data_IF_140965017529
#
_entry.id   IF_140965017529
#
_cell.length_a   1.000
_cell.length_b   1.000
_cell.length_c   1.000
_cell.angle_alpha   90.00
_cell.angle_beta   90.00
_cell.angle_gamma   90.00
#
_symmetry.space_group_name_H-M   'P 1'
#
loop_
_entity.id
_entity.type
_entity.pdbx_description
1 polymer ?
#
# COMPACT_ATOMS: atom_id res chain seq x y z
N UNK A 1 11.59 22.11 40.16
CA UNK A 1 10.55 22.18 39.17
C UNK A 1 11.06 20.94 37.80
N UNK A 2 10.40 20.16 37.98
CA UNK A 2 10.78 19.19 36.93
C UNK A 2 10.70 19.76 35.26
N UNK A 3 11.06 19.43 34.30
CA UNK A 3 10.97 19.65 33.16
C UNK A 3 10.32 19.17 32.25
N UNK A 4 9.76 19.92 31.17
CA UNK A 4 7.95 19.08 30.96
C UNK A 4 8.74 18.44 29.61
N UNK A 5 8.82 17.12 29.91
CA UNK A 5 9.03 15.95 28.85
C UNK A 5 7.62 16.23 28.19
N UNK A 6 7.18 17.36 26.68
CA UNK A 6 6.26 16.54 26.16
C UNK A 6 6.97 15.47 25.39
N UNK A 7 6.56 14.75 25.41
CA UNK A 7 6.31 13.58 24.31
C UNK A 7 5.46 13.94 22.93
N UNK A 8 6.09 14.72 22.21
CA UNK A 8 4.98 14.77 21.02
C UNK A 8 5.67 13.19 19.99
N UNK A 9 4.39 12.58 20.63
CA UNK A 9 3.86 11.34 20.38
C UNK A 9 4.03 11.42 18.35
N UNK A 10 4.93 10.25 18.16
CA UNK A 10 4.35 10.05 16.75
C UNK A 10 3.55 9.69 16.20
N UNK A 11 2.49 10.95 15.40
CA UNK A 11 1.19 10.38 14.49
C UNK A 11 1.39 9.37 13.42
N UNK A 12 0.85 8.25 14.01
CA UNK A 12 0.59 7.55 12.77
C UNK A 12 -0.79 7.37 12.36
N UNK A 13 -1.28 7.91 10.87
CA UNK A 13 -2.57 7.91 10.13
C UNK A 13 -2.09 6.67 9.59
N UNK A 14 -3.32 5.50 8.80
CA UNK A 14 -3.66 5.13 7.56
C UNK A 14 -4.78 5.36 7.22
N UNK A 15 -4.36 6.29 5.50
CA UNK A 15 -5.86 6.67 4.80
C UNK A 15 -5.85 6.32 3.87
N UNK A 16 -6.87 6.28 2.73
CA UNK A 16 -7.04 5.97 1.33
C UNK A 16 -6.16 7.04 0.52
N UNK A 17 -5.77 6.81 -0.31
CA UNK A 17 -4.87 7.37 -1.21
C UNK A 17 -6.17 8.34 -2.17
N UNK A 18 -5.14 9.75 -2.29
CA UNK A 18 -6.20 10.75 -2.96
C UNK A 18 -4.92 11.24 -4.39
N UNK A 19 -5.65 11.67 -5.41
CA UNK A 19 -4.54 11.99 -5.90
C UNK A 19 -3.49 12.74 -6.12
N UNK A 20 -3.56 13.83 -5.04
CA UNK A 20 -2.54 14.56 -4.49
C UNK A 20 -1.42 13.57 -4.40
N UNK A 21 -1.54 12.24 -3.59
CA UNK A 21 -0.75 11.78 -2.88
C UNK A 21 0.07 10.77 -4.30
N UNK A 22 0.09 10.79 -5.59
CA UNK A 22 0.51 10.24 -6.48
C UNK A 22 2.10 10.59 -6.89
N UNK A 23 2.30 11.83 -7.11
CA UNK A 23 3.85 12.36 -6.41
C UNK A 23 4.91 11.46 -5.80
N UNK A 24 4.10 11.50 -3.91
CA UNK A 24 4.77 11.02 -3.29
C UNK A 24 5.05 9.71 -3.25
N UNK A 25 3.78 9.12 -3.92
CA UNK A 25 3.84 7.78 -4.21
C UNK A 25 4.97 7.53 -5.12
N UNK A 26 4.93 7.77 -6.09
CA UNK A 26 6.09 7.96 -7.20
C UNK A 26 6.94 7.89 -6.77
N UNK A 27 7.41 8.94 -5.75
CA UNK A 27 8.91 8.93 -5.46
C UNK A 27 8.82 7.69 -4.10
N UNK A 28 8.38 7.30 -3.58
CA UNK A 28 8.53 6.31 -2.31
C UNK A 28 8.89 5.13 -3.41
N UNK A 29 8.23 4.71 -4.33
CA UNK A 29 8.27 3.19 -5.39
C UNK A 29 9.90 3.69 -5.70
N UNK A 30 9.67 4.30 -6.87
CA UNK A 30 10.96 4.81 -7.09
C UNK A 30 12.50 4.50 -6.38
N UNK A 31 12.58 4.92 -5.26
CA UNK A 31 13.72 5.01 -3.77
C UNK A 31 13.74 3.68 -3.49
N UNK A 32 12.79 2.43 -3.34
CA UNK A 32 12.72 1.48 -2.93
C UNK A 32 13.56 0.01 -2.83
N UNK A 33 13.85 0.65 -3.79
CA UNK A 33 15.55 -0.29 -4.41
C UNK A 33 15.40 -1.76 -5.34
N UNK A 34 16.77 -2.49 -5.76
CA UNK A 34 15.97 -3.10 -6.78
C UNK A 34 14.88 -4.39 -6.86
N UNK A 35 14.26 -4.38 -5.47
CA UNK A 35 13.68 -5.34 -5.40
C UNK A 35 12.04 -4.81 -5.61
N UNK A 36 11.50 -3.55 -5.91
CA UNK A 36 10.26 -2.70 -5.94
C UNK A 36 10.46 -2.31 -7.85
N UNK A 37 10.26 -2.98 -8.72
CA UNK A 37 9.57 -2.53 -10.12
C UNK A 37 9.19 -0.76 -10.14
N UNK A 38 10.09 -0.46 -11.02
CA UNK A 38 9.93 1.34 -11.21
C UNK A 38 8.71 1.62 -11.89
N UNK A 39 8.02 2.36 -11.24
CA UNK A 39 6.57 3.09 -11.21
C UNK A 39 6.83 4.35 -12.52
N UNK A 40 6.01 4.67 -13.67
CA UNK A 40 5.99 5.98 -14.05
C UNK A 40 4.63 6.48 -13.86
N UNK A 41 4.22 7.50 -13.80
CA UNK A 41 3.03 8.73 -13.83
C UNK A 41 2.01 7.95 -14.38
N UNK A 42 2.19 7.10 -16.19
CA UNK A 42 1.30 6.82 -16.66
C UNK A 42 0.36 5.39 -15.82
N UNK A 43 1.52 4.85 -15.92
CA UNK A 43 1.17 3.12 -14.74
C UNK A 43 0.80 3.37 -13.53
N UNK A 44 1.09 4.44 -12.47
CA UNK A 44 0.58 4.93 -11.29
C UNK A 44 -0.77 5.38 -11.52
N UNK A 45 -1.22 6.27 -12.54
CA UNK A 45 -2.44 6.93 -12.63
C UNK A 45 -3.40 5.44 -13.38
N UNK A 46 -3.19 4.55 -13.49
CA UNK A 46 -3.69 2.78 -14.31
C UNK A 46 -4.07 2.34 -12.47
N UNK A 47 -2.89 2.66 -12.19
CA UNK A 47 -3.27 1.63 -10.58
C UNK A 47 -3.58 2.55 -9.91
N UNK A 48 -3.97 3.94 -9.58
CA UNK A 48 -5.02 4.68 -8.91
C UNK A 48 -6.27 4.24 -9.29
N UNK A 49 -6.84 4.27 -10.55
CA UNK A 49 -8.15 4.65 -11.47
C UNK A 49 -8.51 3.06 -11.08
N UNK A 50 -7.84 1.97 -10.68
CA UNK A 50 -8.07 0.47 -10.69
C UNK A 50 -7.86 -0.26 -9.56
N UNK A 51 -7.96 0.39 -8.73
CA UNK A 51 -7.27 -0.49 -7.21
C UNK A 51 -8.43 -0.32 -6.64
N UNK A 52 -9.15 -1.17 -5.76
CA UNK A 52 -10.21 -1.66 -5.06
C UNK A 52 -9.72 -0.89 -4.00
N UNK A 53 -8.46 -1.39 -3.11
CA UNK A 53 -7.88 -0.41 -2.09
C UNK A 53 -6.49 0.08 -2.55
N UNK A 54 -6.36 1.32 -2.06
CA UNK A 54 -5.32 1.41 -2.00
C UNK A 54 -5.03 2.92 -0.63
N UNK A 55 -3.86 2.46 0.32
CA UNK A 55 -3.64 2.94 1.38
C UNK A 55 -2.07 3.61 1.38
N UNK A 56 -2.30 5.14 1.96
CA UNK A 56 -1.13 5.65 2.34
C UNK A 56 -1.07 5.93 3.74
N UNK A 57 0.31 5.45 4.43
CA UNK A 57 0.70 5.93 5.73
C UNK A 57 1.25 6.87 6.01
N UNK A 58 0.72 7.95 6.79
CA UNK A 58 1.20 8.63 7.20
C UNK A 58 1.92 9.02 8.90
N UNK A 59 3.25 9.19 8.65
CA UNK A 59 3.66 9.80 9.41
C UNK A 59 4.11 10.81 9.88
N UNK A 60 3.49 11.83 10.84
CA UNK A 60 3.40 13.21 11.35
C UNK A 60 3.65 14.04 9.84
N UNK A 61 2.53 13.57 9.05
CA UNK A 61 1.70 14.94 8.06
C UNK A 61 2.29 14.05 6.96
N UNK A 62 3.73 13.06 7.17
CA UNK A 62 4.40 13.01 5.65
C UNK A 62 3.98 11.23 5.22
N UNK A 63 3.42 10.97 4.00
CA UNK A 63 3.80 9.81 3.46
C UNK A 63 4.84 8.59 3.89
N UNK A 64 4.88 8.07 4.47
CA UNK A 64 5.32 7.25 4.97
C UNK A 64 5.93 5.69 4.04
N UNK A 65 4.66 5.38 3.36
CA UNK A 65 4.82 4.28 2.58
C UNK A 65 3.32 4.53 1.95
N UNK A 66 2.75 3.15 1.17
CA UNK A 66 1.65 2.83 0.67
C UNK A 66 1.82 1.47 0.36
N UNK A 67 0.21 1.12 0.17
CA UNK A 67 -0.03 -0.44 -0.40
C UNK A 67 -1.29 -0.24 -1.40
N UNK A 68 -1.16 -0.86 -2.50
CA UNK A 68 -2.34 -0.68 -3.13
C UNK A 68 -2.82 -2.48 -3.74
N UNK A 69 -4.14 -3.05 -3.49
CA UNK A 69 -4.62 -3.97 -3.92
C UNK A 69 -5.52 -4.13 -4.84
N UNK A 70 -5.96 -4.91 -5.25
CA UNK A 70 -7.07 -5.32 -6.26
C UNK A 70 -7.72 -6.58 -6.12
N UNK A 71 -9.29 -6.21 -6.58
CA UNK A 71 -10.58 -7.61 -6.47
C UNK A 71 -9.98 -7.98 -8.09
N UNK A 72 -10.64 -9.47 -7.69
CA UNK A 72 -10.50 -10.31 -9.20
C UNK A 72 -10.98 -10.41 -10.60
N UNK A 73 -11.80 -8.97 -10.26
CA UNK A 73 -12.48 -8.28 -11.42
C UNK A 73 -11.53 -7.13 -11.93
N UNK A 74 -10.76 -6.52 -11.11
CA UNK A 74 -9.46 -5.47 -12.11
C UNK A 74 -9.24 -5.70 -12.83
N UNK A 75 -9.13 -4.88 -13.76
CA UNK A 75 -8.20 -4.88 -15.11
C UNK A 75 -6.82 -4.42 -15.35
N UNK A 76 -6.24 -5.71 -14.48
CA UNK A 76 -4.79 -5.39 -13.83
C UNK A 76 -3.84 -6.30 -14.98
N UNK A 77 -2.47 -6.21 -14.99
CA UNK A 77 -2.09 -7.10 -16.62
C UNK A 77 -0.66 -7.44 -15.64
N UNK A 78 -0.56 -7.84 -14.52
CA UNK A 78 0.38 -8.47 -14.26
C UNK A 78 0.01 -10.28 -14.66
N UNK A 79 0.65 -11.20 -14.99
CA UNK A 79 0.67 -12.47 -15.29
C UNK A 79 0.18 -13.11 -14.02
N UNK A 80 0.96 -12.87 -13.00
CA UNK A 80 0.18 -13.30 -11.56
C UNK A 80 -0.84 -13.16 -11.07
N UNK A 81 -1.62 -11.68 -11.27
CA UNK A 81 -2.41 -11.80 -10.98
C UNK A 81 -4.01 -12.42 -11.63
N UNK A 82 -3.41 -12.40 -13.11
CA UNK A 82 -4.04 -13.47 -13.97
C UNK A 82 -4.59 -15.03 -13.99
N UNK A 83 -3.20 -15.34 -13.49
CA UNK A 83 -3.12 -16.91 -12.75
C UNK A 83 -4.04 -16.75 -11.50
N UNK A 84 -4.36 -15.88 -10.61
CA UNK A 84 -4.90 -15.99 -9.51
C UNK A 84 -6.68 -15.77 -9.62
N UNK A 85 -7.09 -15.03 -11.16
CA UNK A 85 -7.87 -14.86 -11.65
C UNK A 85 -8.67 -15.89 -12.55
N UNK A 86 -7.85 -16.86 -12.94
CA UNK A 86 -8.42 -17.99 -13.45
C UNK A 86 -8.67 -19.26 -12.66
N UNK A 87 -8.63 -19.05 -11.10
CA UNK A 87 -8.15 -20.33 -10.13
C UNK A 87 -9.11 -19.82 -8.98
N UNK A 88 -9.19 -18.34 -8.62
CA UNK A 88 -9.48 -17.96 -7.38
C UNK A 88 -11.01 -17.23 -7.88
N UNK A 89 -12.30 -17.92 -7.68
CA UNK A 89 -13.42 -16.78 -7.99
C UNK A 89 -13.69 -15.42 -7.14
N UNK A 90 -13.05 -15.44 -6.13
CA UNK A 90 -13.16 -14.23 -5.51
C UNK A 90 -11.43 -13.78 -4.24
N UNK A 91 -11.08 -12.81 -4.75
CA UNK A 91 -9.73 -12.16 -3.70
C UNK A 91 -9.82 -10.90 -3.69
N UNK A 92 -8.72 -10.64 -2.86
CA UNK A 92 -7.89 -9.36 -2.83
C UNK A 92 -6.73 -9.68 -2.94
N UNK A 93 -6.00 -9.51 -3.76
CA UNK A 93 -4.29 -9.66 -4.25
C UNK A 93 -4.06 -7.98 -4.13
N UNK A 94 -2.48 -7.86 -3.11
CA UNK A 94 -1.71 -7.23 -2.92
C UNK A 94 -0.40 -7.38 -3.97
N UNK A 95 -0.79 -6.42 -4.76
CA UNK A 95 0.34 -6.28 -5.79
C UNK A 95 1.62 -5.73 -5.25
N UNK A 96 1.75 -4.50 -4.61
CA UNK A 96 2.65 -3.87 -3.83
C UNK A 96 2.32 -3.03 -2.93
N UNK A 97 3.84 -3.46 -1.54
CA UNK A 97 3.33 -2.39 -0.37
C UNK A 97 4.45 -2.05 -0.35
N UNK A 98 5.06 -0.73 -0.05
CA UNK A 98 6.27 0.12 -0.07
C UNK A 98 6.25 0.95 1.25
N UNK A 99 7.57 0.71 1.86
CA UNK A 99 7.75 1.94 2.85
C UNK A 99 9.16 2.44 2.69
N UNK A 100 8.95 3.98 2.99
CA UNK A 100 10.02 4.56 2.61
C UNK A 100 11.35 4.40 3.25
N UNK A 101 12.58 4.22 2.38
CA UNK A 101 13.84 3.65 3.20
C UNK A 101 14.12 3.92 4.60
N UNK A 102 14.16 5.22 5.34
CA UNK A 102 13.98 5.88 6.40
C UNK A 102 12.89 5.53 7.42
N UNK A 103 11.73 4.98 7.05
CA UNK A 103 10.81 4.64 7.92
C UNK A 103 10.85 3.25 7.89
N UNK A 104 11.88 2.28 7.52
CA UNK A 104 11.36 0.74 7.63
C UNK A 104 11.82 0.37 9.13
N UNK A 105 11.39 -0.45 9.47
CA UNK A 105 11.32 -0.93 11.18
C UNK A 105 10.57 -0.40 12.44
N UNK A 106 9.77 0.73 11.58
CA UNK A 106 8.96 1.22 12.95
C UNK A 106 7.61 0.50 12.77
N UNK A 107 7.77 -0.74 12.04
CA UNK A 107 5.86 -1.30 12.56
C UNK A 107 5.32 -1.04 11.11
N UNK A 108 5.35 -0.08 10.28
CA UNK A 108 4.32 0.00 9.05
C UNK A 108 3.99 -0.68 7.91
N UNK A 109 4.69 -2.20 7.96
CA UNK A 109 4.34 -3.12 6.79
C UNK A 109 3.04 -3.96 8.04
N UNK A 110 3.36 -4.10 9.38
CA UNK A 110 2.36 -4.58 9.99
C UNK A 110 0.79 -4.09 9.75
N UNK A 111 1.14 -2.36 10.13
CA UNK A 111 -0.18 -1.83 10.06
C UNK A 111 -1.09 -1.85 8.42
N UNK A 112 -0.08 -2.03 7.12
CA UNK A 112 -0.52 -2.18 6.12
C UNK A 112 -1.63 -3.48 5.90
N UNK A 113 -0.87 -4.89 6.64
CA UNK A 113 -1.08 -5.94 6.52
C UNK A 113 -2.28 -6.52 7.56
N UNK A 114 -2.15 -5.64 8.58
CA UNK A 114 -3.52 -5.55 9.76
C UNK A 114 -4.48 -4.74 9.06
N UNK A 115 -4.78 -3.86 8.09
CA UNK A 115 -5.77 -2.87 7.29
C UNK A 115 -6.18 -4.10 6.14
N UNK A 116 -5.66 -4.38 5.31
CA UNK A 116 -6.06 -4.90 4.12
C UNK A 116 -6.49 -6.35 4.63
N UNK A 117 -5.90 -6.97 5.65
CA UNK A 117 -6.32 -8.37 6.00
C UNK A 117 -8.25 -7.84 6.89
N UNK A 118 -7.87 -7.06 7.70
CA UNK A 118 -9.83 -6.69 7.73
C UNK A 118 -10.35 -6.12 6.76
N UNK A 119 -9.98 -5.59 5.71
CA UNK A 119 -10.56 -5.05 4.29
C UNK A 119 -11.22 -6.46 3.77
N UNK A 120 -10.31 -7.49 3.57
CA UNK A 120 -10.32 -8.30 2.80
C UNK A 120 -11.66 -9.52 3.32
N UNK A 121 -11.25 -9.71 4.66
CA UNK A 121 -11.76 -10.95 5.46
C UNK A 121 -13.40 -10.80 5.11
N UNK A 122 -13.81 -9.51 5.94
CA UNK A 122 -15.62 -9.13 5.25
C UNK A 122 -16.27 -8.97 3.89
N UNK A 123 -14.98 -9.83 3.13
CA UNK A 123 -15.44 -9.43 1.80
C UNK A 123 -14.98 -10.53 0.56
N UNK A 124 -14.11 -11.34 0.83
CA UNK A 124 -13.43 -12.51 0.19
C UNK A 124 -12.47 -13.77 1.29
N UNK A 125 -12.66 -14.52 0.49
CA UNK A 125 -12.16 -16.08 1.52
C UNK A 125 -10.66 -16.33 0.81
N UNK A 126 -9.98 -15.19 0.27
CA UNK A 126 -8.63 -15.60 -0.23
C UNK A 126 -7.85 -13.92 0.23
N UNK A 127 -6.90 -13.75 0.50
CA UNK A 127 -6.08 -12.66 -0.01
C UNK A 127 -4.89 -13.49 0.20
N UNK A 128 -4.48 -12.45 -1.15
CA UNK A 128 -3.14 -13.21 -1.91
C UNK A 128 -2.18 -11.85 -2.21
N UNK A 129 -0.67 -12.07 -2.50
CA UNK A 129 -0.01 -11.48 -2.54
C UNK A 129 1.68 -11.67 -3.35
N UNK A 130 2.05 -10.42 -4.59
CA UNK A 130 2.74 -10.77 -5.03
C UNK A 130 4.24 -11.06 -4.65
N UNK A 131 5.11 -11.43 -5.09
CA UNK A 131 6.02 -12.05 -4.20
C UNK A 131 7.51 -11.57 -5.35
#
# INVERSE_FOLDING_TARGET
MAPHHREYGMSLALREACENDLDAVLAINNAAGPGILPLDGERLRRLYDNADYFRIAEVDGHAAGFLIAFREHAAHDSPNFRWFAERHPAFVYIDRVVIAGNMRGRGLGRVFYADVHSHAEVRVPLLACEV
#
